data_IF_957834754459
#
_entry.id   IF_957834754459
#
_cell.length_a   1.000
_cell.length_b   1.000
_cell.length_c   1.000
_cell.angle_alpha   90.00
_cell.angle_beta   90.00
_cell.angle_gamma   90.00
#
_symmetry.space_group_name_H-M   'P 1'
#
loop_
_entity.id
_entity.type
_entity.pdbx_description
1 polymer ?
#
# COMPACT_ATOMS: atom_id res chain seq x y z
N UNK A 1 -18.98 -18.62 45.54
CA UNK A 1 -19.87 -18.11 45.08
C UNK A 1 -20.47 -17.22 43.86
N UNK A 2 -19.80 -17.87 42.75
CA UNK A 2 -21.07 -18.66 41.71
C UNK A 2 -20.59 -19.76 40.99
N UNK A 3 -20.97 -20.87 41.13
CA UNK A 3 -20.79 -21.87 40.46
C UNK A 3 -21.60 -21.46 39.37
N UNK A 4 -21.53 -22.13 37.47
CA UNK A 4 -22.53 -22.48 36.62
C UNK A 4 -21.31 -23.20 36.36
N UNK A 5 -21.50 -24.61 35.86
CA UNK A 5 -22.43 -25.81 35.93
C UNK A 5 -22.35 -25.66 34.52
N UNK A 6 -22.06 -27.10 34.15
CA UNK A 6 -21.91 -27.43 32.66
C UNK A 6 -21.89 -28.90 32.33
N UNK A 7 -22.23 -29.74 33.15
CA UNK A 7 -21.90 -31.42 33.13
C UNK A 7 -23.03 -31.75 31.85
N UNK A 8 -22.79 -30.86 30.55
CA UNK A 8 -23.60 -31.47 29.52
C UNK A 8 -22.80 -31.95 28.25
N UNK A 9 -21.33 -31.77 28.35
CA UNK A 9 -20.80 -32.47 27.34
C UNK A 9 -20.14 -33.65 27.90
N UNK A 10 -20.89 -35.10 28.19
CA UNK A 10 -20.24 -36.02 28.56
C UNK A 10 -21.44 -37.22 27.93
N UNK A 11 -22.28 -36.67 26.81
CA UNK A 11 -23.25 -38.26 26.11
C UNK A 11 -23.61 -38.14 24.80
N UNK A 12 -23.01 -37.60 24.55
CA UNK A 12 -22.73 -38.43 22.64
C UNK A 12 -21.30 -39.50 22.85
N UNK A 13 -21.30 -40.72 23.05
CA UNK A 13 -20.46 -41.70 23.20
C UNK A 13 -21.01 -42.04 21.57
N UNK A 14 -20.37 -42.15 20.46
CA UNK A 14 -20.42 -42.52 19.02
C UNK A 14 -19.15 -43.02 18.68
N UNK A 15 -18.97 -44.55 18.82
CA UNK A 15 -18.14 -45.04 17.68
C UNK A 15 -17.85 -44.64 16.73
N UNK A 16 -17.45 -44.67 15.96
CA UNK A 16 -17.31 -44.34 14.46
C UNK A 16 -16.12 -43.92 13.95
N UNK A 17 -14.79 -44.82 13.40
CA UNK A 17 -13.92 -44.54 12.40
C UNK A 17 -12.90 -43.55 12.23
N UNK A 18 -12.12 -43.52 12.74
CA UNK A 18 -10.93 -42.72 12.42
C UNK A 18 -10.67 -42.59 10.72
N UNK A 19 -11.81 -41.60 10.47
CA UNK A 19 -11.56 -41.00 9.72
C UNK A 19 -11.02 -39.20 10.02
N UNK A 20 -9.90 -39.09 10.14
CA UNK A 20 -9.43 -37.60 9.78
C UNK A 20 -9.60 -37.23 8.26
N UNK A 21 -10.59 -36.19 8.49
CA UNK A 21 -11.08 -36.03 7.22
C UNK A 21 -9.80 -34.95 6.99
N UNK A 22 -8.71 -35.64 5.71
CA UNK A 22 -7.72 -34.85 5.15
C UNK A 22 -8.09 -34.18 4.61
N UNK A 23 -9.11 -33.63 3.76
CA UNK A 23 -9.53 -32.75 3.62
C UNK A 23 -10.09 -31.39 4.32
N UNK A 24 -10.69 -31.50 5.33
CA UNK A 24 -10.42 -30.67 6.17
C UNK A 24 -9.28 -30.05 7.07
N UNK A 25 -8.48 -31.01 6.80
CA UNK A 25 -6.88 -30.63 7.40
C UNK A 25 -6.29 -29.75 5.71
N UNK A 26 -6.18 -30.61 4.78
CA UNK A 26 -5.65 -29.47 3.58
C UNK A 26 -6.65 -28.31 3.36
N UNK A 27 -7.75 -28.06 3.53
CA UNK A 27 -8.59 -27.34 3.36
C UNK A 27 -8.23 -26.08 4.42
N UNK A 28 -7.46 -26.32 5.49
CA UNK A 28 -7.31 -25.00 6.48
C UNK A 28 -5.46 -25.13 6.20
N UNK A 29 -5.51 -26.04 5.99
CA UNK A 29 -3.66 -25.74 5.31
C UNK A 29 -3.41 -25.03 3.88
N UNK A 30 -4.30 -25.05 3.11
CA UNK A 30 -3.97 -25.20 1.62
C UNK A 30 -5.12 -23.51 1.19
N UNK A 31 -6.19 -23.91 2.13
CA UNK A 31 -7.62 -22.99 1.92
C UNK A 31 -6.91 -21.64 2.52
N UNK A 32 -6.11 -21.67 3.68
CA UNK A 32 -5.47 -20.58 4.42
C UNK A 32 -4.97 -19.74 3.83
N UNK A 33 -3.14 -20.34 3.01
CA UNK A 33 -2.73 -20.64 2.90
C UNK A 33 -2.38 -19.94 1.32
N UNK A 34 -3.26 -20.93 0.17
CA UNK A 34 -3.47 -20.52 -1.10
C UNK A 34 -4.27 -19.83 -1.73
N UNK A 35 -6.17 -19.64 -0.37
CA UNK A 35 -7.06 -19.16 -0.66
C UNK A 35 -7.17 -17.15 -0.62
N UNK A 36 -5.87 -16.81 0.16
CA UNK A 36 -5.91 -15.78 0.57
C UNK A 36 -4.92 -15.04 -0.01
N UNK A 37 -4.04 -15.70 -1.11
CA UNK A 37 -2.68 -15.03 -2.18
C UNK A 37 -3.27 -14.88 -3.31
N UNK A 38 -3.93 -16.32 -4.19
CA UNK A 38 -4.41 -16.21 -5.12
C UNK A 38 -5.35 -15.28 -5.89
N UNK A 39 -6.21 -15.02 -5.11
CA UNK A 39 -7.46 -14.42 -5.32
C UNK A 39 -7.57 -12.86 -5.66
N UNK A 40 -6.68 -12.30 -5.44
CA UNK A 40 -6.25 -10.55 -5.69
C UNK A 40 -5.85 -10.15 -6.97
N UNK A 41 -7.14 -9.86 -7.45
CA UNK A 41 -8.02 -9.32 -8.58
C UNK A 41 -6.96 -9.06 -9.74
N UNK A 42 -6.83 -10.34 -10.85
CA UNK A 42 -5.85 -10.04 -11.76
C UNK A 42 -6.36 -9.06 -13.32
N UNK A 43 -6.32 -7.95 -11.90
CA UNK A 43 -6.45 -6.28 -13.12
C UNK A 43 -4.65 -5.61 -12.63
N UNK A 44 -4.52 -4.42 -13.92
CA UNK A 44 -3.48 -3.61 -13.92
C UNK A 44 -2.89 -2.97 -12.46
N UNK A 45 -1.89 -2.96 -11.85
CA UNK A 45 -1.52 -2.18 -10.91
C UNK A 45 -1.64 -0.64 -11.15
N UNK A 46 -2.17 -0.12 -10.16
CA UNK A 46 -1.84 1.68 -10.28
C UNK A 46 -1.08 2.04 -10.61
N UNK A 47 -0.75 2.62 -11.02
CA UNK A 47 0.94 3.56 -11.26
C UNK A 47 0.58 4.67 -9.86
N UNK A 48 -0.36 5.40 -9.30
CA UNK A 48 -0.91 5.90 -8.36
C UNK A 48 -0.63 5.42 -7.13
N UNK A 49 0.32 6.20 -6.45
CA UNK A 49 -0.24 5.28 -4.54
C UNK A 49 -0.16 6.19 -3.64
N UNK A 50 -0.35 5.86 -2.58
CA UNK A 50 -0.33 7.13 -1.90
C UNK A 50 0.76 7.45 -1.11
N UNK A 51 1.14 8.83 -0.93
CA UNK A 51 2.46 9.12 -0.09
C UNK A 51 2.31 8.80 1.36
N UNK A 52 3.90 8.81 1.54
CA UNK A 52 4.01 8.62 3.13
C UNK A 52 4.10 9.28 4.07
N UNK A 53 3.68 8.97 5.25
CA UNK A 53 3.50 10.03 6.38
C UNK A 53 4.97 9.95 7.00
N UNK A 54 5.51 11.14 7.13
CA UNK A 54 6.88 11.62 7.48
C UNK A 54 7.06 12.35 8.86
N UNK A 55 7.66 11.63 9.79
CA UNK A 55 7.87 11.98 11.25
C UNK A 55 8.64 13.04 11.64
N UNK A 56 8.86 14.34 11.79
CA UNK A 56 9.76 14.56 12.21
C UNK A 56 9.84 15.48 14.05
N UNK A 57 10.73 15.36 14.54
CA UNK A 57 10.80 15.92 15.73
C UNK A 57 11.39 17.68 15.28
N UNK A 58 11.03 18.15 16.36
CA UNK A 58 11.29 19.79 16.62
C UNK A 58 11.57 19.70 18.01
N UNK A 59 12.19 20.24 18.42
CA UNK A 59 12.92 20.65 20.08
C UNK A 59 12.21 22.37 19.58
N UNK A 60 11.46 22.51 21.36
CA UNK A 60 10.82 24.10 21.66
C UNK A 60 10.72 24.12 22.91
N UNK A 61 11.12 25.65 23.15
CA UNK A 61 11.63 25.78 24.41
C UNK A 61 10.18 25.60 25.92
N UNK A 62 10.85 25.71 26.83
CA UNK A 62 9.86 26.14 27.67
C UNK A 62 8.63 27.26 27.42
N UNK A 63 8.75 27.91 26.95
CA UNK A 63 7.95 28.70 26.99
C UNK A 63 7.16 29.01 25.90
N UNK A 64 7.36 28.35 24.69
CA UNK A 64 6.58 27.94 23.82
C UNK A 64 5.92 26.83 24.35
N UNK A 65 6.02 25.60 24.66
CA UNK A 65 5.50 24.45 25.50
C UNK A 65 4.77 25.21 26.77
N UNK A 66 4.55 26.27 27.57
CA UNK A 66 3.70 26.24 28.17
C UNK A 66 2.55 27.29 27.41
N UNK A 67 3.06 28.83 26.72
CA UNK A 67 1.84 28.98 26.50
C UNK A 67 1.74 29.04 24.73
N UNK A 68 2.00 27.83 24.31
CA UNK A 68 1.85 27.73 22.39
C UNK A 68 2.83 28.60 21.88
N UNK A 69 2.72 28.27 20.80
CA UNK A 69 3.29 29.22 20.03
C UNK A 69 2.95 28.85 18.34
N UNK A 70 3.00 29.47 17.78
CA UNK A 70 3.19 29.48 16.09
C UNK A 70 5.06 29.49 15.45
N UNK A 71 5.14 28.24 14.72
CA UNK A 71 6.46 28.01 14.49
C UNK A 71 6.73 27.58 13.16
N UNK A 72 7.34 28.07 12.45
CA UNK A 72 7.94 27.57 10.97
C UNK A 72 8.61 26.51 10.89
N UNK A 73 8.33 25.19 10.25
CA UNK A 73 9.33 24.35 9.93
C UNK A 73 9.78 24.20 8.22
N UNK A 74 10.97 23.78 8.57
CA UNK A 74 11.27 23.75 6.96
C UNK A 74 11.48 22.11 6.97
N UNK A 75 10.67 21.41 5.86
CA UNK A 75 11.35 20.02 5.44
C UNK A 75 11.26 19.22 3.97
N UNK A 76 12.51 18.32 3.89
CA UNK A 76 12.03 18.09 2.05
C UNK A 76 11.34 16.80 2.23
N UNK A 77 10.22 17.05 1.29
CA UNK A 77 9.50 16.53 0.89
C UNK A 77 9.10 16.17 -0.74
N UNK A 78 7.88 15.48 -1.06
CA UNK A 78 8.01 15.28 -2.35
C UNK A 78 6.60 16.60 -1.92
N UNK A 79 6.52 16.60 -3.34
CA UNK A 79 5.44 17.34 -4.22
C UNK A 79 4.91 17.05 -5.35
N UNK A 80 3.65 17.13 -5.57
CA UNK A 80 3.39 17.09 -7.22
C UNK A 80 4.26 17.82 -8.03
N UNK A 81 4.33 17.24 -9.54
CA UNK A 81 4.90 18.10 -10.42
C UNK A 81 4.17 18.64 -11.24
N UNK A 82 4.73 19.93 -10.85
CA UNK A 82 4.06 21.15 -11.68
C UNK A 82 3.89 20.94 -13.37
N UNK A 83 4.91 19.81 -13.83
CA UNK A 83 4.86 20.09 -15.50
C UNK A 83 3.78 18.96 -16.06
N UNK A 84 3.70 18.05 -15.03
CA UNK A 84 2.85 16.63 -15.14
C UNK A 84 1.54 16.64 -14.70
N UNK A 85 1.49 17.31 -13.34
CA UNK A 85 0.72 17.07 -12.62
C UNK A 85 0.18 15.71 -11.94
N UNK A 86 1.19 14.76 -11.93
CA UNK A 86 0.93 13.40 -11.12
C UNK A 86 0.76 12.36 -12.72
N UNK A 87 0.61 13.01 -13.83
CA UNK A 87 0.45 12.03 -15.09
C UNK A 87 1.77 11.26 -15.43
N UNK A 88 2.90 11.76 -15.00
CA UNK A 88 4.00 11.17 -15.17
C UNK A 88 4.69 10.92 -16.86
N UNK A 89 3.85 11.55 -17.67
CA UNK A 89 4.08 11.82 -19.10
C UNK A 89 4.58 13.20 -19.19
N UNK A 90 5.03 13.38 -20.71
CA UNK A 90 5.94 14.87 -20.90
C UNK A 90 3.93 15.48 -21.14
N UNK A 91 3.82 16.73 -20.86
CA UNK A 91 3.12 17.31 -21.17
C UNK A 91 2.42 17.14 -22.66
N UNK A 92 0.94 16.63 -22.76
CA UNK A 92 0.62 16.77 -24.51
C UNK A 92 1.03 14.59 -24.81
N UNK A 93 1.41 14.18 -23.74
CA UNK A 93 1.23 12.64 -24.59
C UNK A 93 0.43 11.87 -22.65
N UNK A 94 0.14 10.86 -23.34
CA UNK A 94 -0.79 9.89 -22.30
C UNK A 94 0.21 8.79 -22.30
N UNK A 95 -0.10 7.95 -21.16
CA UNK A 95 -0.16 6.25 -21.22
C UNK A 95 -0.37 5.59 -21.84
N UNK A 96 0.36 4.70 -22.98
CA UNK A 96 -0.92 4.36 -24.11
C UNK A 96 -0.53 2.59 -23.20
N UNK A 97 -1.60 2.28 -24.07
CA UNK A 97 -1.97 0.63 -23.29
C UNK A 97 -0.72 -0.45 -24.10
N UNK A 98 -0.32 -1.47 -22.90
CA UNK A 98 0.46 -2.39 -23.41
C UNK A 98 0.32 -3.16 -24.31
N UNK A 99 0.94 -2.93 -25.50
CA UNK A 99 0.38 -4.44 -26.62
C UNK A 99 0.71 -5.95 -26.22
N UNK A 100 1.83 -5.83 -25.34
CA UNK A 100 1.50 -7.33 -25.39
C UNK A 100 1.20 -7.40 -24.23
N UNK A 101 0.35 -6.95 -23.02
CA UNK A 101 -0.88 -7.70 -22.35
C UNK A 101 -1.97 -7.00 -22.64
N UNK A 102 -2.11 -6.17 -23.78
CA UNK A 102 -3.30 -5.59 -23.84
C UNK A 102 -4.45 -4.88 -23.01
N UNK A 103 -3.46 -3.99 -21.92
CA UNK A 103 -3.68 -3.30 -20.94
C UNK A 103 -3.70 -4.54 -19.70
N UNK A 104 -3.78 -5.29 -19.57
CA UNK A 104 -4.43 -6.63 -18.46
C UNK A 104 -2.77 -6.68 -17.55
N UNK A 105 -1.68 -6.06 -17.34
CA UNK A 105 -1.07 -6.14 -16.83
C UNK A 105 -0.25 -7.50 -16.16
N UNK A 106 -0.70 -8.54 -16.40
CA UNK A 106 -0.02 -10.05 -17.03
C UNK A 106 -0.23 -10.30 -17.85
N UNK A 107 1.01 -11.84 -17.88
CA UNK A 107 1.36 -12.89 -19.00
C UNK A 107 0.68 -13.95 -18.15
N UNK A 108 0.09 -15.18 -19.05
CA UNK A 108 -0.10 -16.76 -18.55
C UNK A 108 0.99 -16.97 -18.74
N UNK A 109 1.85 -17.23 -18.09
CA UNK A 109 3.26 -18.70 -18.02
C UNK A 109 2.57 -19.87 -17.86
N UNK A 110 2.52 -21.01 -18.90
CA UNK A 110 2.52 -22.30 -18.59
C UNK A 110 3.63 -23.07 -18.45
N UNK A 111 3.49 -23.79 -17.44
CA UNK A 111 4.82 -24.72 -16.68
C UNK A 111 4.44 -26.24 -16.55
N UNK A 112 5.35 -26.62 -17.38
CA UNK A 112 4.94 -27.98 -16.95
C UNK A 112 5.77 -29.08 -15.67
N UNK A 113 5.00 -29.22 -14.93
CA UNK A 113 5.39 -30.07 -13.27
C UNK A 113 5.01 -31.25 -13.50
N UNK A 114 5.73 -32.29 -12.65
CA UNK A 114 5.27 -33.48 -12.51
C UNK A 114 4.16 -34.19 -11.81
N UNK A 115 3.24 -33.07 -11.49
CA UNK A 115 1.73 -33.39 -11.21
C UNK A 115 0.88 -32.85 -12.72
N UNK A 116 1.10 -32.60 -13.82
CA UNK A 116 0.66 -31.72 -15.06
C UNK A 116 1.08 -29.98 -15.18
N UNK A 117 0.50 -29.82 -15.98
CA UNK A 117 0.19 -28.12 -16.53
C UNK A 117 -0.18 -27.66 -15.82
N UNK A 118 1.05 -26.66 -15.01
CA UNK A 118 0.45 -25.24 -14.28
C UNK A 118 0.52 -23.70 -15.15
N UNK A 119 -0.39 -23.40 -14.80
CA UNK A 119 -0.65 -22.00 -15.46
C UNK A 119 -0.54 -20.86 -14.44
N UNK A 120 0.30 -20.04 -14.40
CA UNK A 120 1.15 -19.43 -13.50
C UNK A 120 0.62 -17.11 -14.45
N UNK A 121 0.04 -16.61 -13.56
CA UNK A 121 -0.08 -15.57 -13.90
C UNK A 121 1.13 -14.52 -13.72
N UNK A 122 2.39 -14.11 -14.11
CA UNK A 122 3.05 -12.92 -14.02
C UNK A 122 3.05 -12.02 -14.55
N UNK A 123 3.87 -10.97 -14.15
CA UNK A 123 3.49 -9.16 -14.36
C UNK A 123 3.84 -9.37 -15.85
N UNK A 124 3.51 -8.46 -16.97
CA UNK A 124 4.04 -8.50 -17.62
C UNK A 124 5.32 -8.02 -17.81
N UNK A 125 6.28 -8.26 -18.50
CA UNK A 125 7.64 -7.74 -18.48
C UNK A 125 7.42 -6.49 -19.09
N UNK A 126 7.28 -5.93 -20.03
CA UNK A 126 7.01 -4.91 -20.82
C UNK A 126 6.40 -3.76 -20.24
N UNK A 127 5.57 -4.09 -19.46
CA UNK A 127 5.01 -2.67 -18.10
C UNK A 127 4.80 -3.02 -17.00
N UNK A 128 6.01 -3.90 -16.91
CA UNK A 128 5.89 -4.46 -15.39
C UNK A 128 4.66 -4.35 -14.13
N UNK A 129 3.19 -4.82 -15.12
CA UNK A 129 2.21 -5.03 -13.93
C UNK A 129 1.61 -3.99 -14.17
N UNK A 130 1.66 -2.88 -14.77
CA UNK A 130 1.04 -1.53 -14.70
C UNK A 130 -0.10 -1.42 -16.21
N UNK A 131 -0.19 -2.56 -16.91
CA UNK A 131 -1.09 -2.43 -17.98
C UNK A 131 -0.99 -1.38 -19.19
N UNK A 132 0.14 -0.27 -18.99
CA UNK A 132 0.05 0.49 -20.05
C UNK A 132 1.59 1.07 -19.69
N UNK A 133 2.41 1.40 -20.84
CA UNK A 133 3.86 2.33 -21.00
C UNK A 133 3.55 3.74 -21.46
N UNK A 134 4.85 4.37 -20.38
CA UNK A 134 4.86 5.39 -21.11
C UNK A 134 5.80 5.53 -21.89
N UNK A 135 5.43 6.34 -23.28
CA UNK A 135 6.62 6.48 -23.89
C UNK A 135 7.47 7.77 -24.02
N UNK A 136 7.20 8.42 -23.21
CA UNK A 136 7.91 9.66 -22.79
C UNK A 136 7.05 10.59 -21.56
N UNK A 137 8.55 9.98 -20.50
CA UNK A 137 8.63 10.14 -19.40
C UNK A 137 8.78 11.53 -19.07
N UNK A 138 7.91 12.32 -18.34
CA UNK A 138 7.92 13.83 -18.17
C UNK A 138 9.33 14.22 -17.70
N UNK A 139 9.90 15.22 -18.19
CA UNK A 139 11.43 15.15 -18.03
C UNK A 139 11.97 16.12 -16.51
N UNK A 140 11.02 16.54 -16.27
CA UNK A 140 11.15 16.98 -14.74
C UNK A 140 11.25 16.07 -13.62
N UNK A 141 10.15 15.00 -13.44
CA UNK A 141 9.95 14.21 -12.75
C UNK A 141 10.61 13.22 -13.03
N UNK A 142 11.12 12.88 -13.91
CA UNK A 142 12.08 11.63 -14.76
C UNK A 142 11.36 10.35 -14.82
N UNK A 143 9.08 10.62 -14.69
CA UNK A 143 8.43 9.46 -14.85
C UNK A 143 7.92 9.23 -13.65
N UNK A 144 7.86 9.47 -12.31
CA UNK A 144 7.72 9.41 -10.95
C UNK A 144 6.45 10.48 -11.12
N UNK A 145 6.22 11.43 -11.30
CA UNK A 145 5.21 12.11 -11.26
C UNK A 145 5.29 13.17 -9.85
N UNK A 146 6.09 13.16 -9.16
CA UNK A 146 6.54 13.94 -8.04
C UNK A 146 8.16 14.58 -8.29
N UNK A 147 8.22 15.59 -7.47
CA UNK A 147 9.62 16.24 -7.02
C UNK A 147 9.93 16.64 -5.83
N UNK A 148 11.16 16.03 -5.11
CA UNK A 148 11.41 16.39 -4.62
C UNK A 148 11.85 17.88 -3.99
N UNK A 149 11.00 18.84 -2.96
CA UNK A 149 11.38 19.81 -2.43
C UNK A 149 11.45 20.17 -1.22
N UNK A 150 12.11 21.76 -0.99
CA UNK A 150 11.98 21.86 0.52
C UNK A 150 10.74 22.87 0.59
N UNK A 151 10.13 22.89 1.63
CA UNK A 151 8.36 23.41 1.75
C UNK A 151 8.78 23.78 3.45
N UNK A 152 8.16 24.76 3.57
CA UNK A 152 8.12 25.76 5.33
C UNK A 152 6.93 25.47 5.11
N UNK A 153 6.58 24.72 6.54
CA UNK A 153 5.19 24.76 7.13
C UNK A 153 4.83 25.14 8.43
N UNK A 154 3.93 26.32 8.24
CA UNK A 154 3.57 27.06 9.57
C UNK A 154 2.87 25.75 10.81
N UNK A 155 3.34 25.17 11.96
CA UNK A 155 2.69 24.67 13.12
C UNK A 155 2.66 24.86 14.31
N UNK A 156 1.41 24.99 14.40
CA UNK A 156 0.44 25.45 16.09
C UNK A 156 0.58 24.68 17.02
N UNK A 157 1.68 24.95 18.15
CA UNK A 157 1.84 24.04 19.19
C UNK A 157 1.17 24.59 20.19
N UNK A 158 0.02 23.71 20.85
CA UNK A 158 -0.62 23.98 21.84
C UNK A 158 -0.19 24.12 23.23
N UNK A 159 -0.49 25.14 23.86
CA UNK A 159 -0.25 25.60 25.19
C UNK A 159 -0.22 24.32 26.25
N UNK A 160 0.46 23.89 26.97
CA UNK A 160 0.45 22.41 27.65
C UNK A 160 1.53 21.41 27.02
N UNK A 161 2.13 21.73 25.86
CA UNK A 161 2.82 20.88 25.17
C UNK A 161 4.14 19.84 26.12
N UNK A 162 4.00 18.94 26.20
CA UNK A 162 4.88 17.85 26.94
C UNK A 162 5.46 17.28 25.97
N UNK A 163 6.61 16.53 26.92
CA UNK A 163 8.14 15.90 25.92
C UNK A 163 7.12 14.49 25.37
N UNK A 164 7.77 14.19 23.82
CA UNK A 164 6.78 12.96 22.97
C UNK A 164 5.91 13.58 22.88
N UNK A 165 4.73 14.48 22.89
CA UNK A 165 3.75 14.24 22.15
C UNK A 165 3.97 14.85 20.92
N UNK A 166 2.72 14.48 19.83
CA UNK A 166 2.83 14.19 18.64
C UNK A 166 1.44 15.20 18.34
N UNK A 167 1.67 15.92 17.12
CA UNK A 167 0.88 16.79 16.57
C UNK A 167 0.85 16.08 14.81
N UNK A 168 -0.01 15.88 14.62
CA UNK A 168 -1.01 15.45 13.30
C UNK A 168 -1.25 16.28 12.64
N UNK A 169 -0.58 16.69 11.57
CA UNK A 169 -0.81 17.60 10.19
C UNK A 169 -1.72 17.04 8.80
N UNK A 170 -2.29 17.05 9.03
CA UNK A 170 -4.14 16.56 7.51
C UNK A 170 -3.22 16.95 6.78
N UNK A 171 -2.91 16.22 5.81
CA UNK A 171 -2.81 16.72 4.45
C UNK A 171 -1.52 17.33 3.84
N UNK A 172 -0.57 17.30 5.16
CA UNK A 172 1.03 17.47 4.79
C UNK A 172 1.87 16.17 4.17
N UNK A 173 1.67 15.08 4.36
CA UNK A 173 2.34 14.34 4.18
C UNK A 173 3.16 14.20 2.82
N UNK A 174 3.87 13.28 2.38
CA UNK A 174 4.68 13.26 1.08
C UNK A 174 3.70 12.95 0.28
N UNK A 175 3.68 13.44 -1.17
CA UNK A 175 2.83 12.99 -2.84
C UNK A 175 3.32 11.51 -2.85
N UNK A 176 2.60 10.54 -3.01
CA UNK A 176 3.07 9.43 -3.37
C UNK A 176 3.02 9.54 -5.21
N UNK A 177 3.89 8.26 -5.09
CA UNK A 177 4.49 8.34 -6.72
C UNK A 177 3.46 7.78 -7.40
N UNK A 178 3.06 8.78 -9.04
CA UNK A 178 2.07 8.78 -10.11
C UNK A 178 1.04 9.90 -9.40
N UNK A 179 1.78 10.77 -8.40
CA UNK A 179 1.07 11.98 -8.00
C UNK A 179 -0.69 11.65 -6.77
N UNK A 180 0.36 10.66 -6.15
CA UNK A 180 -0.89 9.87 -4.83
C UNK A 180 -1.07 10.48 -4.18
N UNK A 181 -2.40 10.70 -3.44
CA UNK A 181 -2.59 11.64 -2.09
C UNK A 181 -1.50 11.65 -1.31
N UNK A 182 -1.55 12.49 0.07
CA UNK A 182 -0.82 12.95 0.61
C UNK A 182 -1.25 11.80 2.13
#
# INVERSE_FOLDING_TARGET
>A
MYDIGGADAARSGGYAGDSFDFGDILSTMFGGAFGGGFGGGAGPQSRTRQGREQLTRIEITLEEATFGAHREISLNTYVACDVCHGSMCEPGSEPTTCGTCNGAGYSIQTQQTMLGTMRTQVPCPTCQGYGTVIEQPCHECAGQGRVRTRRSLTIDIPAGAGDGMRLRLAGQGEVGPGGGPN
#
